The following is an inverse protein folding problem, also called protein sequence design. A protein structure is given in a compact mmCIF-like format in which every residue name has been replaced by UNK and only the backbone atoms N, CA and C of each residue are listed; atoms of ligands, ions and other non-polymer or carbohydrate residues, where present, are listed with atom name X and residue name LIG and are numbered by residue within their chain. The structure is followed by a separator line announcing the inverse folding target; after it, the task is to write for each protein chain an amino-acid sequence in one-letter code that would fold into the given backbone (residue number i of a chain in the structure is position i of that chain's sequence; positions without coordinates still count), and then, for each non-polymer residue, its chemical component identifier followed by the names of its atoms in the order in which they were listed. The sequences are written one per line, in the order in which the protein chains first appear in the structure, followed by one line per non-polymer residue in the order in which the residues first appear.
data_IF_864702564573
#
_entry.id   IF_864702564573
#
_cell.length_a   1.000
_cell.length_b   1.000
_cell.length_c   1.000
_cell.angle_alpha   90.00
_cell.angle_beta   90.00
_cell.angle_gamma   90.00
#
_symmetry.space_group_name_H-M   'P 1'
#
loop_
_entity.id
_entity.type
_entity.pdbx_description
1 polymer ?
#
# COMPACT_ATOMS: atom_id res chain seq x y z
N UNK A 1 -1.84 -25.53 8.96
CA UNK A 1 -3.11 -26.53 7.76
C UNK A 1 -2.41 -27.52 6.86
N UNK A 2 -1.41 -26.32 6.58
CA UNK A 2 -0.55 -27.31 5.61
C UNK A 2 0.73 -27.44 5.82
N UNK A 3 0.77 -27.45 7.11
CA UNK A 3 2.61 -27.67 7.90
C UNK A 3 3.70 -27.72 7.00
N UNK A 4 3.46 -26.42 6.60
CA UNK A 4 4.62 -26.35 5.44
C UNK A 4 5.98 -25.80 6.62
N UNK A 5 7.54 -26.42 5.71
CA UNK A 5 8.28 -25.78 6.98
C UNK A 5 8.55 -23.96 6.64
N UNK A 6 8.48 -23.32 5.01
CA UNK A 6 8.76 -21.99 4.34
C UNK A 6 7.24 -21.89 3.73
N UNK A 7 7.03 -20.69 3.80
CA UNK A 7 6.11 -20.61 2.89
C UNK A 7 5.67 -18.94 2.88
N UNK A 8 5.88 -18.39 1.36
CA UNK A 8 6.04 -17.14 1.24
C UNK A 8 4.51 -16.92 0.21
N UNK A 9 3.53 -15.48 0.23
CA UNK A 9 2.90 -15.01 -0.23
C UNK A 9 4.01 -14.12 -2.02
N UNK A 10 3.40 -13.98 -3.30
CA UNK A 10 3.68 -13.16 -4.07
C UNK A 10 3.83 -12.23 -3.80
N UNK A 11 4.53 -10.91 -3.64
CA UNK A 11 4.60 -9.85 -3.40
C UNK A 11 4.69 -9.23 -4.58
N UNK A 12 5.31 -9.54 -5.69
CA UNK A 12 5.42 -9.33 -6.77
C UNK A 12 4.17 -9.57 -7.93
N UNK A 13 2.68 -10.28 -7.15
CA UNK A 13 1.87 -10.28 -7.82
C UNK A 13 0.82 -9.17 -7.39
N UNK A 14 0.80 -9.16 -6.41
CA UNK A 14 0.01 -7.49 -5.95
C UNK A 14 1.01 -6.44 -6.38
N UNK A 15 1.69 -5.92 -6.31
CA UNK A 15 2.74 -4.77 -6.85
C UNK A 15 2.56 -5.14 -8.00
N UNK A 16 2.60 -5.84 -9.03
CA UNK A 16 1.92 -5.84 -10.48
C UNK A 16 0.50 -4.71 -10.76
N UNK A 17 -0.53 -5.73 -9.49
CA UNK A 17 -1.73 -4.76 -9.86
C UNK A 17 -1.95 -3.54 -8.93
N UNK A 18 -1.03 -3.93 -8.01
CA UNK A 18 -1.18 -2.16 -7.30
C UNK A 18 -0.64 -0.87 -8.15
N UNK A 19 0.34 -1.35 -8.72
CA UNK A 19 0.83 -0.51 -10.58
C UNK A 19 -0.29 0.25 -11.43
N UNK A 20 -1.07 -1.13 -11.97
CA UNK A 20 -1.35 -0.51 -12.75
C UNK A 20 -2.93 0.11 -12.22
N UNK A 21 -3.33 -0.10 -10.98
CA UNK A 21 -4.47 0.63 -10.62
C UNK A 21 -4.55 1.76 -10.08
N UNK A 22 -2.86 2.20 -9.32
CA UNK A 22 -2.34 3.12 -9.26
C UNK A 22 -3.08 4.34 -10.04
N UNK A 23 -2.10 4.00 -11.15
CA UNK A 23 -1.99 4.51 -12.66
C UNK A 23 -3.68 4.63 -12.95
N UNK A 24 -4.32 4.16 -13.23
CA UNK A 24 -5.91 4.19 -13.39
C UNK A 24 -6.38 4.72 -12.45
N UNK A 25 -6.06 5.02 -11.27
CA UNK A 25 -6.87 5.96 -10.21
C UNK A 25 -6.53 7.70 -10.35
N UNK A 26 -4.89 7.52 -10.95
CA UNK A 26 -4.19 9.05 -11.02
C UNK A 26 -4.99 9.67 -12.36
N UNK A 27 -5.48 8.46 -13.47
CA UNK A 27 -5.94 9.11 -14.27
C UNK A 27 -7.55 9.38 -14.13
N UNK A 28 -7.96 8.54 -13.38
CA UNK A 28 -9.67 8.96 -12.87
C UNK A 28 -9.42 10.24 -11.98
N UNK A 29 -8.69 10.91 -10.81
CA UNK A 29 -8.22 11.95 -10.56
C UNK A 29 -8.23 12.78 -10.86
N UNK A 30 -7.23 12.41 -12.62
CA UNK A 30 -7.16 13.86 -13.41
C UNK A 30 -8.72 14.22 -13.81
N UNK A 31 -9.34 13.45 -14.60
CA UNK A 31 -10.33 13.87 -15.12
C UNK A 31 -11.88 14.14 -13.77
N UNK A 32 -11.51 13.74 -13.34
CA UNK A 32 -12.27 14.51 -11.59
C UNK A 32 -12.11 15.68 -11.20
N UNK A 33 -10.78 16.59 -12.27
CA UNK A 33 -10.17 17.70 -11.40
C UNK A 33 -10.18 18.60 -12.90
N UNK A 34 -10.59 18.55 -13.79
CA UNK A 34 -10.13 18.94 -15.25
C UNK A 34 -10.99 20.22 -15.38
N UNK A 35 -12.12 20.52 -14.30
CA UNK A 35 -12.07 21.71 -13.99
C UNK A 35 -11.27 22.99 -13.43
N UNK A 36 -10.34 22.30 -12.83
CA UNK A 36 -9.15 23.35 -12.08
C UNK A 36 -7.88 23.56 -12.52
N UNK A 37 -7.58 24.16 -12.62
CA UNK A 37 -6.24 24.70 -13.17
C UNK A 37 -5.24 23.96 -13.24
N UNK A 38 -4.37 23.69 -14.32
CA UNK A 38 -3.04 22.58 -13.87
C UNK A 38 -1.98 23.11 -12.69
N UNK A 39 -2.07 24.91 -12.81
CA UNK A 39 -1.15 25.28 -11.64
C UNK A 39 -1.80 25.03 -9.97
N UNK A 40 -3.08 24.40 -10.17
CA UNK A 40 -3.70 24.68 -8.73
C UNK A 40 -3.09 23.22 -7.88
N UNK A 41 -2.89 24.01 -6.23
CA UNK A 41 -2.09 22.95 -5.47
C UNK A 41 -2.77 21.44 -5.66
N UNK A 42 -4.34 21.25 -5.48
CA UNK A 42 -4.18 19.95 -5.51
C UNK A 42 -3.73 19.31 -7.03
N UNK A 43 -3.95 19.82 -8.29
CA UNK A 43 -3.57 19.13 -9.48
C UNK A 43 -1.74 18.80 -9.06
N UNK A 44 -1.59 20.28 -8.51
CA UNK A 44 0.13 19.60 -8.90
C UNK A 44 0.34 18.62 -7.91
N UNK A 45 -0.37 18.37 -6.50
CA UNK A 45 0.11 17.30 -5.86
C UNK A 45 -0.42 16.17 -6.46
N UNK A 46 -1.38 16.04 -7.06
CA UNK A 46 -1.55 14.67 -7.94
C UNK A 46 -0.36 14.16 -9.21
N UNK A 47 0.10 15.39 -9.48
CA UNK A 47 1.11 15.12 -10.55
C UNK A 47 2.40 14.86 -9.80
N UNK A 48 2.49 15.07 -8.71
CA UNK A 48 4.18 14.81 -8.01
C UNK A 48 4.29 13.61 -7.74
N UNK A 49 3.75 12.64 -7.49
CA UNK A 49 3.78 10.96 -7.25
C UNK A 49 2.41 10.35 -7.97
N UNK A 50 2.42 10.35 -9.09
CA UNK A 50 1.13 9.39 -9.78
C UNK A 50 1.17 8.47 -9.50
N UNK A 51 1.86 7.75 -9.22
CA UNK A 51 2.38 5.90 -9.06
C UNK A 51 3.50 5.85 -8.60
N UNK A 52 3.61 4.96 -7.39
CA UNK A 52 4.73 5.01 -5.94
C UNK A 52 4.18 3.58 -5.73
N UNK A 53 5.50 3.15 -4.86
CA UNK A 53 5.60 1.92 -3.98
C UNK A 53 4.47 2.25 -2.71
N UNK A 54 4.81 2.40 -2.10
CA UNK A 54 3.68 2.77 -0.74
C UNK A 54 2.44 2.95 -0.80
N UNK A 55 1.83 2.15 0.06
CA UNK A 55 0.38 1.65 0.18
C UNK A 55 0.08 1.70 1.41
N UNK A 56 -1.46 1.90 1.76
CA UNK A 56 -2.16 1.48 3.18
C UNK A 56 -3.06 0.29 3.16
N UNK A 57 -2.96 -0.16 4.61
CA UNK A 57 -3.76 -1.26 4.98
C UNK A 57 -5.36 -1.36 3.67
N UNK A 58 -5.60 -0.05 3.89
CA UNK A 58 -6.92 -0.39 2.99
C UNK A 58 -7.05 0.22 1.55
N UNK A 59 -5.75 -0.09 0.96
CA UNK A 59 -5.27 -0.22 -0.54
C UNK A 59 -5.15 -1.50 -1.11
N UNK A 60 -4.62 -2.16 0.10
CA UNK A 60 -4.01 -3.58 0.05
C UNK A 60 -5.35 -4.54 -0.32
N UNK A 61 -6.57 -4.26 1.00
CA UNK A 61 -7.57 -4.99 0.91
C UNK A 61 -8.25 -5.31 -0.39
N UNK A 62 -8.65 -3.75 -1.03
CA UNK A 62 -9.44 -4.46 -2.59
C UNK A 62 -8.78 -4.74 -3.63
N UNK A 63 -7.24 -4.70 -3.40
CA UNK A 63 -6.43 -5.71 -4.46
C UNK A 63 -6.70 -7.00 -4.01
N UNK A 64 -6.58 -7.76 -3.13
CA UNK A 64 -6.88 -9.49 -2.71
C UNK A 64 -8.83 -9.20 -3.05
N UNK A 65 -9.60 -8.79 -2.49
CA UNK A 65 -10.57 -9.08 -3.23
C UNK A 65 -10.77 -8.68 -4.44
N UNK A 66 -10.08 -8.05 -5.41
CA UNK A 66 -10.29 -8.23 -6.93
C UNK A 66 -9.36 -9.10 -7.53
N UNK A 67 -8.01 -9.73 -6.93
CA UNK A 67 -7.37 -10.21 -7.82
C UNK A 67 -6.75 -11.37 -7.18
N UNK A 68 -7.22 -11.35 -5.75
CA UNK A 68 -6.91 -12.68 -4.84
C UNK A 68 -5.29 -12.63 -4.80
N UNK A 69 -4.56 -13.83 -4.16
CA UNK A 69 -3.26 -13.46 -4.46
C UNK A 69 -2.70 -15.51 -4.35
N UNK A 70 -1.59 -15.35 -4.50
CA UNK A 70 -0.77 -16.13 -5.47
C UNK A 70 0.55 -16.91 -4.02
N UNK A 71 0.79 -17.66 -4.18
CA UNK A 71 2.39 -18.36 -3.32
C UNK A 71 3.08 -17.70 -4.54
N UNK A 72 4.63 -17.51 -3.48
CA UNK A 72 6.08 -17.16 -4.23
C UNK A 72 6.32 -17.74 -5.20
N UNK A 73 6.20 -18.98 -5.15
CA UNK A 73 6.80 -19.99 -6.35
C UNK A 73 5.75 -20.13 -7.57
N UNK A 74 4.87 -19.27 -7.34
CA UNK A 74 3.64 -19.44 -8.49
C UNK A 74 4.20 -17.85 -9.70
N UNK A 75 4.44 -16.87 -8.72
CA UNK A 75 4.56 -15.97 -9.54
C UNK A 75 5.86 -14.96 -8.79
N UNK A 76 7.09 -15.90 -8.91
CA UNK A 76 8.55 -15.23 -7.84
C UNK A 76 8.71 -13.82 -8.42
N UNK A 77 9.67 -13.28 -7.85
CA UNK A 77 10.16 -11.71 -8.08
C UNK A 77 10.82 -11.31 -9.39
N UNK A 78 10.68 -10.46 -9.73
CA UNK A 78 11.52 -9.83 -10.88
C UNK A 78 12.57 -8.70 -10.45
N UNK A 79 13.55 -8.21 -11.53
CA UNK A 79 14.42 -7.26 -11.13
C UNK A 79 13.52 -6.27 -10.91
N UNK A 80 12.78 -5.72 -11.87
CA UNK A 80 11.67 -4.75 -11.34
C UNK A 80 11.40 -4.48 -10.27
N UNK A 81 10.54 -5.44 -9.46
CA UNK A 81 9.63 -5.34 -8.68
C UNK A 81 11.02 -4.92 -7.31
N UNK A 82 12.07 -5.78 -7.56
CA UNK A 82 12.88 -5.86 -6.61
C UNK A 82 13.76 -4.20 -6.83
N UNK A 83 14.22 -3.55 -7.54
CA UNK A 83 14.61 -2.79 -8.25
C UNK A 83 13.73 -1.70 -8.78
N UNK A 84 12.45 -1.07 -8.07
CA UNK A 84 11.38 -0.03 -8.69
C UNK A 84 11.48 1.22 -9.27
N UNK A 85 12.94 1.57 -8.48
CA UNK A 85 12.80 3.28 -8.79
C UNK A 85 12.54 3.55 -10.64
N UNK A 86 13.55 2.87 -11.45
CA UNK A 86 13.46 3.06 -12.77
C UNK A 86 12.06 2.76 -13.19
N UNK A 87 11.41 1.67 -12.98
CA UNK A 87 10.15 1.30 -13.52
C UNK A 87 8.93 2.12 -12.95
N UNK A 88 9.08 3.09 -11.82
CA UNK A 88 8.35 3.92 -11.07
C UNK A 88 8.19 4.91 -11.87
N UNK A 89 9.50 5.56 -12.41
CA UNK A 89 9.69 6.33 -13.11
C UNK A 89 9.25 7.00 -14.20
N UNK A 90 9.31 5.93 -15.15
CA UNK A 90 8.91 5.35 -16.56
C UNK A 90 7.59 5.45 -16.48
N UNK A 91 6.88 4.52 -15.46
CA UNK A 91 5.38 4.59 -15.31
C UNK A 91 4.83 6.00 -14.89
N UNK A 92 5.47 6.70 -13.93
CA UNK A 92 5.10 8.40 -13.81
C UNK A 92 5.02 9.16 -15.05
N UNK A 93 6.42 9.34 -15.83
CA UNK A 93 6.58 9.99 -16.96
C UNK A 93 5.12 9.97 -18.06
N UNK A 94 5.00 8.26 -18.07
CA UNK A 94 3.61 7.92 -19.43
C UNK A 94 2.86 8.66 -18.87
N UNK A 95 2.29 8.23 -17.27
CA UNK A 95 0.76 8.71 -17.17
C UNK A 95 0.75 10.22 -16.81
N UNK A 96 1.67 11.01 -16.64
CA UNK A 96 1.42 12.55 -16.76
C UNK A 96 1.41 12.75 -17.77
N UNK A 97 1.98 12.34 -18.74
CA UNK A 97 1.58 12.24 -21.06
C UNK A 97 0.54 12.44 -20.83
N UNK A 98 -0.40 11.20 -20.59
CA UNK A 98 -2.08 10.91 -20.63
C UNK A 98 -2.48 11.68 -20.05
N UNK A 99 -2.03 12.46 -18.24
CA UNK A 99 -3.15 13.06 -18.16
C UNK A 99 -3.33 14.72 -18.72
N UNK A 100 -2.15 15.12 -19.29
CA UNK A 100 -1.55 16.40 -19.99
C UNK A 100 -2.51 16.24 -21.26
N UNK A 101 -2.73 14.67 -21.42
CA UNK A 101 -3.54 14.60 -23.08
C UNK A 101 -4.77 14.94 -22.79
N UNK A 102 -5.57 14.21 -21.89
CA UNK A 102 -6.55 13.89 -21.42
C UNK A 102 -7.35 15.74 -21.32
N UNK A 103 -6.43 16.06 -20.43
CA UNK A 103 -6.58 17.81 -19.89
C UNK A 103 -6.30 18.54 -21.43
N UNK A 104 -5.78 18.57 -22.04
CA UNK A 104 -5.79 19.44 -23.65
C UNK A 104 -7.34 18.75 -24.12
N UNK A 105 -7.16 17.41 -24.58
CA UNK A 105 -8.66 17.17 -25.39
C UNK A 105 -9.70 17.81 -24.78
N UNK A 106 -10.05 17.49 -23.31
CA UNK A 106 -11.35 18.30 -22.52
C UNK A 106 -11.29 19.82 -22.91
N UNK A 107 -10.08 20.41 -23.11
CA UNK A 107 -10.09 22.14 -23.16
C UNK A 107 -10.31 22.12 -24.80
N UNK A 108 -10.42 20.81 -25.52
CA UNK A 108 -10.77 21.14 -27.53
C UNK A 108 -11.99 20.83 -27.20
N UNK A 109 -12.80 20.26 -26.41
CA UNK A 109 -14.25 20.50 -25.96
C UNK A 109 -14.87 18.79 -25.87
N UNK A 110 -14.10 17.81 -26.05
CA UNK A 110 -14.43 16.47 -25.53
C UNK A 110 -14.87 16.09 -24.53
N UNK A 111 -16.21 15.15 -24.58
CA UNK A 111 -16.81 15.02 -23.30
C UNK A 111 -16.21 14.19 -22.57
N UNK A 112 -16.54 14.19 -21.05
CA UNK A 112 -15.65 13.02 -20.22
C UNK A 112 -16.01 11.26 -20.32
N UNK A 113 -16.79 11.10 -21.08
CA UNK A 113 -17.29 9.98 -21.77
C UNK A 113 -16.50 9.18 -22.76
N UNK A 114 -16.03 10.49 -23.52
CA UNK A 114 -14.95 10.26 -24.75
C UNK A 114 -13.44 10.17 -24.38
N UNK A 115 -13.28 11.00 -23.06
CA UNK A 115 -12.01 10.57 -22.16
C UNK A 115 -11.36 9.28 -21.27
N UNK A 116 -12.86 8.98 -21.07
CA UNK A 116 -13.03 7.95 -20.51
C UNK A 116 -12.18 6.57 -21.36
N UNK A 117 -12.97 6.85 -22.85
CA UNK A 117 -12.99 5.92 -23.68
C UNK A 117 -11.48 6.00 -24.30
N UNK A 118 -10.42 6.87 -24.40
CA UNK A 118 -9.30 6.92 -24.09
C UNK A 118 -8.70 6.80 -23.08
N UNK A 119 -8.77 6.42 -21.71
CA UNK A 119 -7.94 6.27 -20.64
C UNK A 119 -7.96 5.13 -20.95
N UNK A 120 -9.08 4.19 -21.24
CA UNK A 120 -9.00 2.24 -21.39
C UNK A 120 -7.83 2.13 -22.17
N UNK A 121 -7.32 2.65 -23.44
CA UNK A 121 -6.46 2.57 -24.28
C UNK A 121 -4.82 3.29 -23.28
N UNK A 122 -5.31 3.90 -22.62
CA UNK A 122 -4.09 4.65 -21.89
C UNK A 122 -3.60 2.94 -20.87
N UNK A 123 -4.66 2.70 -20.30
CA UNK A 123 -4.29 1.56 -19.16
C UNK A 123 -3.67 0.37 -19.58
N UNK A 124 -4.39 0.26 -21.41
CA UNK A 124 -3.53 -1.11 -22.13
C UNK A 124 -2.37 -0.96 -22.13
N UNK A 125 -1.85 0.42 -22.54
CA UNK A 125 -0.23 0.66 -22.25
C UNK A 125 0.71 0.53 -21.10
N UNK A 126 -0.40 1.14 -19.93
CA UNK A 126 0.51 0.39 -18.54
C UNK A 126 0.64 -0.89 -18.42
N UNK A 127 -0.61 -1.60 -18.64
CA UNK A 127 -0.45 -3.04 -18.37
C UNK A 127 0.21 -3.90 -19.62
N UNK A 128 0.91 -3.23 -20.27
CA UNK A 128 1.78 -3.57 -21.50
C UNK A 128 3.21 -3.29 -20.73
N UNK A 129 3.27 -2.51 -20.24
CA UNK A 129 4.66 -1.87 -20.07
C UNK A 129 4.47 -2.63 -18.21
N UNK A 130 3.72 -3.16 -17.59
CA UNK A 130 4.09 -3.98 -16.85
C UNK A 130 4.27 -5.32 -16.80
N UNK A 131 3.84 -5.95 -17.86
CA UNK A 131 3.70 -7.29 -18.09
C UNK A 131 5.35 -7.90 -18.89
N UNK A 132 5.71 -6.60 -19.29
CA UNK A 132 7.08 -6.63 -20.34
C UNK A 132 8.37 -6.67 -18.73
N UNK A 133 7.82 -6.13 -18.12
CA UNK A 133 8.93 -5.88 -16.61
C UNK A 133 8.23 -6.88 -15.55
N UNK A 134 7.37 -7.36 -15.80
CA UNK A 134 7.26 -8.32 -13.93
C UNK A 134 6.15 -9.81 -14.48
N UNK A 135 6.52 -9.75 -15.78
CA UNK A 135 5.64 -11.16 -16.66
C UNK A 135 4.07 -10.87 -16.43
N UNK A 136 3.69 -11.71 -17.16
CA UNK A 136 1.95 -11.50 -16.92
C UNK A 136 1.96 -12.28 -15.77
N UNK A 137 0.60 -11.67 -15.19
CA UNK A 137 -0.18 -12.50 -13.86
C UNK A 137 -1.11 -13.70 -14.38
N UNK A 138 -1.17 -14.87 -13.40
CA UNK A 138 -1.26 -15.78 -13.96
C UNK A 138 -3.20 -15.65 -13.57
N UNK A 139 -3.36 -16.27 -14.18
CA UNK A 139 -5.03 -16.70 -14.19
C UNK A 139 -6.10 -18.08 -13.35
N UNK A 140 -4.89 -19.03 -13.54
CA UNK A 140 -5.08 -20.12 -12.98
C UNK A 140 -3.46 -20.83 -12.83
N UNK A 141 -3.31 -21.47 -11.81
CA UNK A 141 -1.88 -22.28 -11.83
C UNK A 141 -2.17 -23.41 -10.85
N UNK A 142 -1.10 -24.29 -10.91
CA UNK A 142 -1.00 -25.25 -10.13
C UNK A 142 -0.41 -25.10 -8.81
N UNK A 143 -0.30 -25.59 -7.31
CA UNK A 143 0.40 -25.23 -6.72
C UNK A 143 0.95 -26.51 -6.13
N UNK A 144 2.17 -26.85 -5.99
CA UNK A 144 3.05 -28.18 -5.61
C UNK A 144 3.78 -27.83 -4.39
N UNK A 145 3.58 -28.22 -3.48
CA UNK A 145 4.44 -28.54 -2.16
C UNK A 145 5.08 -29.33 -1.74
N UNK A 146 5.96 -29.64 -0.75
CA UNK A 146 6.66 -30.66 0.41
C UNK A 146 5.38 -30.17 1.75
N UNK A 147 5.33 -30.67 2.42
CA UNK A 147 4.92 -30.47 4.12
C UNK A 147 6.10 -30.97 4.91
N UNK A 148 6.10 -30.21 6.21
CA UNK A 148 7.18 -30.78 7.20
C UNK A 148 7.47 -32.42 7.13
N UNK A 149 6.66 -33.04 6.58
CA UNK A 149 7.08 -34.44 7.03
C UNK A 149 7.49 -35.08 5.65
N UNK A 150 7.85 -34.22 4.85
CA UNK A 150 7.99 -34.42 2.74
C UNK A 150 7.08 -35.50 2.27
N UNK A 151 5.95 -35.11 2.84
CA UNK A 151 5.06 -35.49 1.52
C UNK A 151 4.63 -34.30 0.52
N UNK A 152 4.68 -35.24 -1.02
CA UNK A 152 4.04 -33.73 -2.03
C UNK A 152 2.37 -34.06 -1.94
N UNK A 153 2.52 -32.44 -1.92
CA UNK A 153 1.09 -32.29 -2.16
C UNK A 153 0.71 -31.07 -3.49
N UNK A 154 -0.16 -31.28 -4.39
CA UNK A 154 -0.56 -30.76 -5.43
C UNK A 154 -2.04 -30.36 -5.67
N UNK A 155 -2.09 -29.13 -5.40
CA UNK A 155 -3.78 -28.69 -5.92
C UNK A 155 -3.39 -27.77 -6.97
N UNK A 156 -4.16 -27.87 -8.31
CA UNK A 156 -4.35 -28.22 -9.68
C UNK A 156 -5.35 -26.69 -10.53
N UNK A 157 -5.34 -26.22 -11.50
CA UNK A 157 -6.00 -25.32 -11.84
C UNK A 157 -7.00 -24.02 -11.28
N UNK A 158 -6.39 -23.86 -10.25
CA UNK A 158 -6.99 -22.76 -9.02
C UNK A 158 -6.58 -21.58 -9.39
N UNK A 159 -7.51 -20.47 -9.69
CA UNK A 159 -7.54 -19.30 -9.58
C UNK A 159 -6.46 -18.02 -8.19
N UNK A 160 -6.26 -17.12 -8.55
CA UNK A 160 -5.97 -16.66 -7.41
C UNK A 160 -6.88 -16.38 -6.65
N UNK A 161 -8.21 -16.37 -6.57
CA UNK A 161 -9.44 -15.67 -6.16
C UNK A 161 -9.69 -16.90 -5.09
N UNK A 162 -9.66 -18.16 -5.95
CA UNK A 162 -10.06 -19.32 -5.19
C UNK A 162 -8.92 -19.54 -3.96
N UNK A 163 -7.62 -19.57 -4.60
CA UNK A 163 -6.86 -19.79 -3.74
C UNK A 163 -6.74 -18.52 -2.10
N UNK A 164 -6.98 -17.59 -2.52
CA UNK A 164 -7.05 -16.48 -1.02
C UNK A 164 -8.37 -17.49 -0.45
N UNK A 165 -9.72 -17.11 -1.16
CA UNK A 165 -11.13 -17.51 -0.26
C UNK A 165 -11.14 -19.26 0.61
N UNK A 166 -10.08 -20.20 -0.14
CA UNK A 166 -10.47 -21.81 0.23
C UNK A 166 -9.11 -21.66 0.94
N UNK A 167 -8.25 -21.22 0.77
CA UNK A 167 -7.02 -21.73 1.20
C UNK A 167 -6.46 -20.84 2.52
N UNK A 168 -6.68 -19.33 2.25
CA UNK A 168 -6.20 -18.66 3.08
C UNK A 168 -6.57 -18.41 4.64
N UNK A 169 -7.87 -18.29 4.93
CA UNK A 169 -8.53 -18.59 6.32
C UNK A 169 -8.82 -17.05 7.11
N UNK A 170 -8.25 -16.00 6.28
CA UNK A 170 -8.27 -14.62 6.60
C UNK A 170 -8.94 -14.06 5.80
N UNK A 171 -10.37 -13.49 6.29
CA UNK A 171 -10.77 -12.26 5.40
C UNK A 171 -10.59 -11.01 5.97
N UNK A 172 -9.40 -10.36 5.18
CA UNK A 172 -9.16 -8.98 5.23
C UNK A 172 -10.03 -7.93 5.42
N UNK A 173 -11.39 -7.95 4.73
CA UNK A 173 -12.40 -7.46 4.68
C UNK A 173 -12.73 -6.96 6.13
N UNK A 174 -13.04 -7.82 6.96
CA UNK A 174 -12.94 -7.85 8.76
C UNK A 174 -12.09 -6.60 9.58
N UNK A 175 -11.18 -6.35 8.87
CA UNK A 175 -9.83 -5.72 9.45
C UNK A 175 -10.42 -3.75 9.57
N UNK A 176 -10.33 -3.90 10.64
CA UNK A 176 -10.15 -1.61 10.87
C UNK A 176 -8.87 -1.36 10.74
N UNK A 177 -8.78 -0.44 10.63
CA UNK A 177 -7.58 0.58 10.37
C UNK A 177 -7.82 1.68 11.75
N UNK A 178 -6.40 1.45 12.62
CA UNK A 178 -6.70 2.82 13.69
C UNK A 178 -5.50 3.70 13.23
N UNK A 179 -5.76 4.41 13.70
CA UNK A 179 -4.74 5.42 13.88
C UNK A 179 -4.92 6.27 14.97
N UNK A 180 -3.23 6.73 15.17
CA UNK A 180 -3.17 8.01 16.50
C UNK A 180 -2.83 9.24 15.12
N UNK A 181 -3.74 10.02 15.68
CA UNK A 181 -3.57 11.59 15.13
C UNK A 181 -4.03 12.61 16.17
N UNK A 182 -3.58 12.88 17.13
CA UNK A 182 -3.32 14.24 17.94
C UNK A 182 -3.82 15.56 17.23
N UNK A 183 -3.99 15.56 15.91
CA UNK A 183 -4.40 17.09 15.80
C UNK A 183 -5.99 16.80 15.64
N UNK A 184 -6.72 16.20 15.66
CA UNK A 184 -7.93 16.18 15.45
C UNK A 184 -8.66 15.54 16.20
N UNK A 185 -9.95 15.29 16.63
CA UNK A 185 -10.51 14.55 17.88
C UNK A 185 -10.42 13.43 17.55
N UNK A 186 -10.65 12.50 18.57
CA UNK A 186 -10.47 11.07 18.77
C UNK A 186 -12.11 10.67 18.41
N UNK A 187 -12.20 9.12 18.11
CA UNK A 187 -13.42 8.60 17.62
C UNK A 187 -13.91 9.19 16.88
N UNK A 188 -13.50 9.39 15.90
CA UNK A 188 -13.53 10.01 14.30
C UNK A 188 -13.18 9.44 13.47
N UNK A 189 -13.72 8.58 12.24
CA UNK A 189 -13.49 8.21 10.87
C UNK A 189 -12.83 9.43 10.46
N UNK A 190 -11.89 9.33 9.77
CA UNK A 190 -10.77 10.16 9.16
C UNK A 190 -10.37 8.93 7.96
N UNK A 191 -10.07 10.46 7.11
CA UNK A 191 -9.70 9.96 5.41
C UNK A 191 -9.25 11.00 4.72
N UNK A 192 -8.21 10.61 3.67
CA UNK A 192 -7.24 11.32 2.60
C UNK A 192 -7.73 11.54 1.24
N UNK A 193 -8.47 13.03 0.65
CA UNK A 193 -8.78 13.22 -0.31
C UNK A 193 -7.88 11.96 -1.74
N UNK A 194 -8.43 12.23 -2.82
CA UNK A 194 -7.76 11.40 -3.37
C UNK A 194 -6.40 10.13 -3.30
N UNK A 195 -6.16 9.95 -2.13
CA UNK A 195 -5.70 8.73 -1.55
C UNK A 195 -6.45 7.54 -2.01
N UNK A 196 -5.70 6.51 -2.99
CA UNK A 196 -6.53 5.32 -2.97
C UNK A 196 -5.50 4.51 -4.12
N UNK A 197 -6.12 3.18 -4.44
CA UNK A 197 -5.38 2.48 -5.66
C UNK A 197 -6.12 2.12 -6.79
N UNK A 198 -7.63 1.44 -6.09
CA UNK A 198 -8.84 0.13 -6.81
C UNK A 198 -9.95 1.86 -6.92
N UNK A 199 -10.31 1.73 -8.22
CA UNK A 199 -11.49 2.39 -8.50
C UNK A 199 -12.46 2.02 -8.20
N UNK A 200 -13.24 2.32 -7.27
CA UNK A 200 -14.57 1.58 -6.77
C UNK A 200 -14.52 0.57 -5.65
N UNK A 201 -13.01 0.13 -5.53
CA UNK A 201 -12.49 -0.05 -3.90
C UNK A 201 -12.88 0.63 -2.65
N UNK A 202 -12.99 -0.11 -1.34
CA UNK A 202 -12.80 0.48 0.03
C UNK A 202 -12.19 1.66 0.16
N UNK A 203 -12.94 2.68 0.56
CA UNK A 203 -12.26 4.30 0.46
C UNK A 203 -10.99 4.01 2.02
N UNK A 204 -9.69 4.69 1.31
CA UNK A 204 -8.80 4.79 2.76
C UNK A 204 -9.28 5.48 3.70
N UNK A 205 -9.21 4.73 4.84
CA UNK A 205 -9.75 5.49 6.30
C UNK A 205 -9.50 4.67 7.29
N UNK A 206 -9.47 5.67 8.36
CA UNK A 206 -8.95 5.01 9.83
C UNK A 206 -10.11 5.58 11.07
N UNK A 207 -9.95 4.96 12.19
CA UNK A 207 -10.75 5.52 13.45
C UNK A 207 -9.75 5.93 13.88
N UNK A 208 -9.85 7.30 14.38
CA UNK A 208 -8.82 8.30 15.31
C UNK A 208 -8.78 7.96 16.32
N UNK A 209 -7.85 7.43 17.66
CA UNK A 209 -8.00 6.72 18.89
C UNK A 209 -6.45 7.32 19.44
N UNK A 210 -6.77 6.87 20.79
CA UNK A 210 -5.91 7.42 22.17
C UNK A 210 -4.98 6.78 21.41
N UNK A 211 -3.48 6.45 21.96
CA UNK A 211 -2.01 5.85 21.46
C UNK A 211 -2.35 4.88 22.44
N UNK A 212 -2.73 5.16 23.99
CA UNK A 212 -2.84 4.13 24.83
C UNK A 212 -4.26 2.93 24.41
N UNK A 213 -5.53 3.10 23.59
CA UNK A 213 -6.00 1.91 23.04
C UNK A 213 -5.99 0.99 21.92
N UNK A 214 -4.35 1.90 21.14
CA UNK A 214 -3.90 1.26 20.22
C UNK A 214 -3.10 0.34 20.74
N UNK A 215 -2.16 0.47 21.80
CA UNK A 215 -1.38 -0.33 22.48
C UNK A 215 -1.93 -1.07 23.46
N UNK A 216 -3.34 -0.96 23.73
CA UNK A 216 -3.87 -1.93 24.66
C UNK A 216 -4.60 -3.21 23.53
N UNK A 217 -5.06 -2.81 22.11
CA UNK A 217 -5.41 -3.77 21.38
C UNK A 217 -4.41 -4.55 20.88
N UNK A 218 -2.99 -3.77 20.61
CA UNK A 218 -1.97 -4.75 19.89
C UNK A 218 -1.02 -5.43 20.52
N UNK A 219 -1.52 -5.57 22.30
CA UNK A 219 -0.91 -6.20 23.33
C UNK A 219 -1.78 -7.50 23.41
N UNK A 220 -2.98 -7.47 23.04
CA UNK A 220 -4.12 -8.25 23.03
C UNK A 220 -4.44 -9.56 22.00
N UNK A 221 -3.84 -9.09 20.87
CA UNK A 221 -4.12 -9.25 19.72
C UNK A 221 -2.65 -10.21 19.39
N UNK A 222 -1.91 -9.35 19.81
CA UNK A 222 0.28 -10.39 19.50
C UNK A 222 -0.17 -11.89 20.63
N UNK A 223 -0.52 -10.96 21.90
CA UNK A 223 -1.07 -12.07 23.22
C UNK A 223 -1.99 -13.36 22.81
N UNK A 224 -2.59 -12.96 21.69
CA UNK A 224 -3.77 -14.00 21.26
C UNK A 224 -3.48 -15.06 19.70
N UNK A 225 -1.91 -14.36 19.68
CA UNK A 225 -1.32 -15.12 18.22
C UNK A 225 -1.57 -14.75 16.78
N UNK A 226 -2.00 -13.30 17.29
CA UNK A 226 -2.24 -12.53 15.70
C UNK A 226 -1.58 -11.46 15.85
N UNK A 227 -0.53 -11.41 14.73
CA UNK A 227 0.60 -10.24 14.67
C UNK A 227 -0.31 -9.41 14.18
N UNK A 228 0.46 -7.55 14.22
CA UNK A 228 0.08 -6.39 14.16
C UNK A 228 0.12 -6.05 12.97
N UNK A 229 -0.05 -5.94 11.79
CA UNK A 229 0.08 -4.79 11.10
C UNK A 229 0.46 -2.98 11.64
N UNK A 230 1.32 -2.28 11.45
CA UNK A 230 1.59 -0.87 11.63
C UNK A 230 2.32 -0.26 10.58
N UNK A 231 2.16 0.79 10.75
CA UNK A 231 2.92 2.17 10.44
C UNK A 231 3.35 2.76 11.16
N UNK A 232 4.77 3.63 10.81
CA UNK A 232 5.23 4.41 11.66
C UNK A 232 6.60 5.16 10.85
N UNK A 233 6.97 6.23 11.66
CA UNK A 233 8.57 7.03 10.65
C UNK A 233 9.53 6.19 11.12
N UNK A 234 9.77 5.35 10.56
CA UNK A 234 11.05 4.08 10.93
C UNK A 234 12.52 4.81 10.65
N UNK A 235 12.18 6.41 10.42
CA UNK A 235 13.42 7.04 10.18
C UNK A 235 14.43 8.17 11.83
N UNK A 236 13.15 7.86 12.66
CA UNK A 236 13.25 8.16 13.99
C UNK A 236 13.52 7.81 15.07
N UNK A 237 14.97 7.89 15.62
CA UNK A 237 15.04 7.25 16.78
C UNK A 237 15.42 5.70 16.95
N UNK A 238 16.00 5.60 15.57
CA UNK A 238 16.23 3.69 15.10
C UNK A 238 17.78 3.83 14.90
N UNK A 239 18.61 2.95 15.59
CA UNK A 239 19.85 2.37 15.54
C UNK A 239 19.96 1.53 14.23
N UNK A 240 21.48 1.29 14.44
CA UNK A 240 21.44 0.41 12.73
C UNK A 240 21.42 -1.20 13.67
N UNK A 241 21.17 -1.31 14.43
CA UNK A 241 21.30 -2.39 15.12
C UNK A 241 19.54 -2.99 15.51
N UNK A 242 18.54 -1.90 14.92
CA UNK A 242 17.21 -2.45 14.60
C UNK A 242 16.77 -1.73 15.99
N UNK A 243 17.23 -0.93 16.86
CA UNK A 243 16.73 -0.76 18.05
C UNK A 243 15.88 0.45 17.88
N UNK A 244 14.29 0.90 17.95
CA UNK A 244 13.27 1.79 17.94
C UNK A 244 13.09 2.38 19.34
N UNK A 245 13.94 3.55 19.59
CA UNK A 245 14.19 3.90 21.64
C UNK A 245 14.27 5.53 21.29
N UNK A 246 12.60 6.52 21.69
CA UNK A 246 13.16 7.26 21.80
C UNK A 246 14.53 8.39 22.79
N UNK A 247 15.19 7.23 23.46
CA UNK A 247 16.02 7.74 23.98
C UNK A 247 17.67 7.01 23.89
N UNK A 248 17.53 6.47 22.19
CA UNK A 248 18.87 5.73 21.67
C UNK A 248 19.92 6.74 21.22
N UNK A 249 20.10 8.16 21.14
CA UNK A 249 20.77 9.17 20.76
C UNK A 249 20.52 10.32 22.05
N UNK A 250 21.70 10.60 22.28
CA UNK A 250 22.09 11.73 23.16
C UNK A 250 22.06 13.04 22.59
N UNK A 251 21.53 13.52 22.04
CA UNK A 251 21.51 14.81 21.33
C UNK A 251 21.73 16.20 21.67
N UNK A 252 20.85 15.84 23.61
CA UNK A 252 20.97 17.03 23.89
C UNK A 252 22.29 16.79 24.89
N UNK A 253 23.09 16.03 25.25
CA UNK A 253 24.67 16.01 25.80
C UNK A 253 25.44 16.60 24.83
N UNK A 254 25.07 16.06 23.41
CA UNK A 254 25.98 15.88 22.83
C UNK A 254 26.16 17.70 21.89
N UNK A 255 25.11 18.64 21.96
CA UNK A 255 24.86 19.64 20.91
C UNK A 255 23.52 20.64 21.96
N UNK A 256 23.64 20.47 22.96
CA UNK A 256 22.54 21.01 23.61
C UNK A 256 21.37 21.90 23.11
N UNK A 257 21.06 20.48 21.96
CA UNK A 257 19.68 21.05 21.26
C UNK A 257 18.77 19.60 21.97
N UNK A 258 17.73 20.42 22.10
CA UNK A 258 16.39 19.75 22.84
C UNK A 258 15.19 19.38 21.46
N UNK A 259 14.69 18.69 21.44
CA UNK A 259 13.77 18.25 20.78
C UNK A 259 12.25 17.92 21.34
N UNK A 260 11.67 19.17 21.50
CA UNK A 260 9.96 19.22 22.87
C UNK A 260 9.03 19.06 21.76
N UNK A 261 9.04 18.88 20.63
CA UNK A 261 7.64 19.28 19.96
C UNK A 261 6.96 17.79 19.87
N UNK A 262 5.28 17.81 20.61
CA UNK A 262 4.63 17.29 20.81
C UNK A 262 4.68 16.50 19.69
N UNK A 263 3.40 15.22 19.07
CA UNK A 263 3.08 14.62 18.33
C UNK A 263 2.70 15.37 17.37
N UNK A 264 1.51 16.17 17.52
CA UNK A 264 0.77 17.05 16.87
C UNK A 264 1.82 17.83 16.05
N UNK A 265 2.75 18.55 16.98
CA UNK A 265 3.67 19.58 16.15
C UNK A 265 4.52 19.01 14.95
N UNK A 266 4.93 17.76 15.69
CA UNK A 266 5.53 16.89 14.49
C UNK A 266 5.09 16.86 13.43
N UNK A 267 3.99 16.39 12.85
CA UNK A 267 3.16 16.38 12.00
C UNK A 267 2.62 17.66 11.26
N UNK A 268 2.27 18.51 12.08
CA UNK A 268 1.75 20.13 11.61
C UNK A 268 3.11 20.45 10.67
N UNK A 269 4.48 20.14 11.44
CA UNK A 269 4.72 20.99 10.55
C UNK A 269 6.14 20.20 9.61
N UNK A 270 5.50 19.01 9.45
CA UNK A 270 5.98 18.12 8.19
C UNK A 270 7.13 16.99 8.75
N UNK A 271 7.62 17.58 9.94
CA UNK A 271 8.97 16.67 11.22
C UNK A 271 8.88 15.27 11.03
N UNK A 272 7.72 14.72 11.18
CA UNK A 272 7.41 13.42 10.68
C UNK A 272 6.30 12.68 10.41
N UNK A 273 6.23 12.07 9.61
CA UNK A 273 4.95 10.77 9.09
C UNK A 273 5.00 9.75 8.89
N UNK A 274 4.13 8.75 9.28
CA UNK A 274 4.26 7.06 8.58
C UNK A 274 4.88 7.10 7.26
N UNK A 275 5.33 6.19 6.73
CA UNK A 275 6.80 5.98 5.58
C UNK A 275 7.04 4.83 5.44
N UNK A 276 6.98 4.16 6.50
CA UNK A 276 7.04 2.59 6.69
C UNK A 276 6.01 1.28 7.68
N UNK A 277 5.64 0.53 7.20
CA UNK A 277 4.83 -0.59 7.45
C UNK A 277 5.35 -2.00 8.16
N UNK A 278 5.17 -2.46 9.23
CA UNK A 278 5.85 -2.96 9.56
C UNK A 278 5.15 -4.19 10.49
N UNK A 279 5.37 -5.44 11.07
CA UNK A 279 4.15 -6.26 11.49
C UNK A 279 4.67 -6.67 13.42
N UNK A 280 3.93 -6.04 14.19
CA UNK A 280 4.75 -6.62 15.54
C UNK A 280 3.57 -8.21 15.55
N UNK A 281 5.14 -8.80 16.20
CA UNK A 281 5.11 -10.07 16.64
C UNK A 281 4.96 -10.68 18.30
N UNK A 282 5.38 -9.57 18.76
CA UNK A 282 5.69 -9.60 20.30
C UNK A 282 5.58 -8.56 21.27
N UNK A 283 5.09 -8.82 22.44
CA UNK A 283 4.96 -7.53 23.60
C UNK A 283 5.54 -7.89 24.59
N UNK A 284 6.31 -7.70 25.43
CA UNK A 284 6.85 -7.81 26.83
C UNK A 284 5.88 -6.99 27.86
N UNK A 285 5.27 -7.17 28.22
CA UNK A 285 4.34 -6.64 29.38
C UNK A 285 4.75 -6.94 30.77
N UNK A 286 4.90 -5.84 31.40
CA UNK A 286 5.56 -5.82 32.97
C UNK A 286 4.07 -6.06 33.95
N UNK A 287 4.45 -6.18 35.16
CA UNK A 287 3.14 -6.94 35.74
C UNK A 287 3.23 -5.67 36.66
#
# INVERSE_FOLDING_TARGET
QYDLAEFDFSKAYLFFYDKVEKANWFLENILATLDQSLDSRLVQCLFAKPVHDPAQWNMFVPLIEKYGMVPYSVYPDTYHNLNSAHLVSLLSSVVREFALRLRNEYANGKCVEELRTEKAEMIKEIYRIMTITNMSPPKKFTWAFYDRDGTFHEIKDITPLEFYKDYMHFDCSQTVSLFNDPRNEYMRKLTVAYVGNVVGGQEVSHVNVPISDIKHLAAKLVMAGHPLWFTCDVLKMVSRNGIADTNIFEYAAAFNAKYNLTKAERMQCLKSKPNHGMVLTGVHIED
#
